data_IF_698571294699
#
_entry.id   IF_698571294699
#
_cell.length_a   1.000
_cell.length_b   1.000
_cell.length_c   1.000
_cell.angle_alpha   90.00
_cell.angle_beta   90.00
_cell.angle_gamma   90.00
#
_symmetry.space_group_name_H-M   'P 1'
#
loop_
_entity.id
_entity.type
_entity.pdbx_description
1 polymer ?
#
# COMPACT_ATOMS: atom_id res chain seq x y z
N UNK A 1 11.12 3.08 -7.20
CA UNK A 1 10.63 4.15 -5.86
C UNK A 1 9.67 4.93 -7.20
N UNK A 2 8.49 5.71 -6.08
CA UNK A 2 7.26 6.30 -6.24
C UNK A 2 7.25 7.66 -5.88
N UNK A 3 6.79 8.77 -6.63
CA UNK A 3 6.61 9.81 -5.59
C UNK A 3 4.71 9.69 -5.92
N UNK A 4 3.89 10.25 -4.62
CA UNK A 4 2.84 10.46 -5.10
C UNK A 4 2.55 12.11 -4.36
N UNK A 5 1.12 12.20 -5.01
CA UNK A 5 0.62 14.41 -4.49
C UNK A 5 -0.90 14.02 -4.00
N UNK A 6 -1.90 13.69 -3.27
CA UNK A 6 -2.85 14.36 -3.14
C UNK A 6 -3.64 15.38 -3.41
N UNK A 7 -4.88 14.93 -4.49
CA UNK A 7 -5.45 15.75 -5.34
C UNK A 7 -6.54 16.21 -4.61
N UNK A 8 -7.44 15.74 -4.05
CA UNK A 8 -8.86 15.74 -3.50
C UNK A 8 -8.81 14.59 -2.18
N UNK A 9 -9.87 15.42 -1.13
CA UNK A 9 -10.34 14.58 -0.04
C UNK A 9 -11.91 15.01 -0.51
N UNK A 10 -12.76 13.29 -0.91
CA UNK A 10 -13.83 13.39 -0.80
C UNK A 10 -14.20 12.37 0.26
N UNK A 11 -15.10 13.12 1.46
CA UNK A 11 -15.41 12.79 2.19
C UNK A 11 -14.30 11.64 3.43
N UNK A 12 -14.65 10.30 3.65
CA UNK A 12 -13.36 9.42 3.56
C UNK A 12 -12.49 9.44 2.91
N UNK A 13 -12.73 9.71 1.49
CA UNK A 13 -11.68 8.91 0.81
C UNK A 13 -10.45 10.10 0.47
N UNK A 14 -9.52 9.79 0.20
CA UNK A 14 -8.50 10.44 -0.39
C UNK A 14 -8.21 10.16 -1.72
N UNK A 15 -7.98 11.36 -2.57
CA UNK A 15 -7.40 10.83 -3.53
C UNK A 15 -6.22 11.13 -4.21
N UNK A 16 -5.23 10.17 -4.39
CA UNK A 16 -4.15 10.44 -4.57
C UNK A 16 -3.94 10.00 -6.29
N UNK A 17 -2.64 11.14 -7.11
CA UNK A 17 -1.96 10.37 -8.05
C UNK A 17 -0.66 10.36 -7.15
N UNK A 18 -0.03 9.30 -8.31
CA UNK A 18 1.16 8.85 -8.33
C UNK A 18 1.80 8.22 -9.33
N UNK A 19 2.97 8.21 -9.01
CA UNK A 19 4.10 8.44 -10.60
C UNK A 19 5.24 7.16 -9.98
N UNK A 20 5.20 6.22 -11.13
CA UNK A 20 6.07 4.87 -11.09
C UNK A 20 7.15 5.72 -11.10
N UNK A 21 8.50 5.24 -10.72
CA UNK A 21 9.95 5.60 -11.29
C UNK A 21 10.24 7.13 -10.65
N UNK A 22 9.52 7.71 -9.83
CA UNK A 22 9.12 9.34 -9.69
C UNK A 22 9.13 10.07 -11.21
N UNK A 23 8.33 9.89 -12.20
CA UNK A 23 8.63 10.39 -13.37
C UNK A 23 7.63 11.49 -13.55
N UNK A 24 6.93 11.99 -11.97
CA UNK A 24 6.44 13.25 -12.26
C UNK A 24 6.51 14.53 -12.80
N UNK A 25 8.15 15.06 -12.81
CA UNK A 25 8.47 16.07 -13.79
C UNK A 25 8.47 15.84 -14.90
N UNK A 26 8.95 14.66 -15.45
CA UNK A 26 9.15 14.15 -16.88
C UNK A 26 8.14 13.96 -18.07
N UNK A 27 7.18 13.13 -17.64
CA UNK A 27 5.44 12.76 -17.79
C UNK A 27 4.44 13.25 -16.60
N UNK A 28 3.85 14.15 -16.57
CA UNK A 28 3.10 14.57 -15.38
C UNK A 28 1.63 14.19 -15.38
N UNK A 29 1.84 13.62 -16.62
CA UNK A 29 -0.01 12.91 -17.55
C UNK A 29 0.56 11.37 -16.86
N UNK A 30 1.34 10.89 -16.87
CA UNK A 30 1.56 9.61 -16.28
C UNK A 30 1.51 9.06 -15.28
N UNK A 31 0.72 9.51 -14.45
CA UNK A 31 -0.08 8.81 -12.95
C UNK A 31 -1.08 8.03 -13.06
N UNK A 32 -0.58 6.96 -12.25
CA UNK A 32 -2.29 6.32 -11.35
C UNK A 32 -3.02 6.74 -10.40
N UNK A 33 -3.92 6.47 -10.45
CA UNK A 33 -4.43 7.48 -9.08
C UNK A 33 -5.15 6.30 -8.38
N UNK A 34 -5.06 6.56 -6.61
CA UNK A 34 -5.02 5.77 -5.79
C UNK A 34 -6.09 6.21 -4.81
N UNK A 35 -7.03 5.49 -4.50
CA UNK A 35 -8.15 5.95 -3.40
C UNK A 35 -7.93 5.65 -2.10
N UNK A 36 -7.47 6.32 -1.24
CA UNK A 36 -7.23 5.73 0.10
C UNK A 36 -8.36 6.20 1.45
N UNK A 37 -8.56 5.13 2.11
CA UNK A 37 -10.33 5.70 3.07
C UNK A 37 -9.46 5.53 4.39
N UNK A 38 -9.81 6.61 4.64
CA UNK A 38 -9.56 7.11 6.22
C UNK A 38 -9.71 6.68 7.00
N UNK A 39 -11.06 5.57 7.17
CA UNK A 39 -11.52 5.03 8.23
C UNK A 39 -10.95 3.56 8.16
N UNK A 40 -11.24 2.31 7.28
CA UNK A 40 -11.13 1.25 6.56
C UNK A 40 -9.52 1.05 6.31
N UNK A 41 -8.87 2.33 6.20
CA UNK A 41 -6.70 2.30 5.99
C UNK A 41 -6.51 1.52 4.87
N UNK A 42 -7.34 1.36 4.27
CA UNK A 42 -7.39 0.56 2.69
C UNK A 42 -7.21 1.45 1.76
N UNK A 43 -7.15 0.84 0.50
CA UNK A 43 -6.54 1.72 -0.46
C UNK A 43 -7.22 0.31 -1.82
N UNK A 44 -7.66 1.32 -2.77
CA UNK A 44 -7.60 1.15 -3.72
C UNK A 44 -7.08 1.87 -4.97
N UNK A 45 -6.49 0.76 -6.12
CA UNK A 45 -6.09 1.64 -7.23
C UNK A 45 -7.25 1.83 -8.60
N UNK A 46 -7.35 3.08 -8.68
CA UNK A 46 -8.56 2.97 -10.04
C UNK A 46 -8.16 3.52 -11.43
N UNK A 47 -6.64 3.71 -11.38
CA UNK A 47 -6.12 4.07 -12.87
C UNK A 47 -4.21 3.69 -12.24
N UNK A 48 -3.75 2.14 -12.74
CA UNK A 48 -2.78 1.90 -12.67
C UNK A 48 -1.88 3.05 -13.98
N UNK A 49 -0.61 3.59 -12.88
CA UNK A 49 0.32 4.55 -13.79
C UNK A 49 1.18 3.59 -14.70
N UNK A 50 1.44 4.52 -15.58
CA UNK A 50 2.47 3.60 -17.16
C UNK A 50 3.78 3.36 -16.23
N UNK A 51 4.40 2.18 -16.22
CA UNK A 51 5.32 1.31 -15.81
C UNK A 51 5.11 0.78 -14.63
N UNK A 52 4.27 0.81 -14.32
CA UNK A 52 3.17 -0.17 -12.95
C UNK A 52 2.46 -1.22 -13.51
N UNK A 53 2.34 -2.34 -12.65
CA UNK A 53 2.22 -3.71 -12.98
C UNK A 53 1.25 -4.32 -11.76
N UNK A 54 -0.26 -5.22 -12.07
CA UNK A 54 -0.65 -5.96 -11.31
C UNK A 54 0.16 -6.97 -10.94
N UNK A 55 0.48 -7.32 -9.69
CA UNK A 55 0.74 -8.76 -9.01
C UNK A 55 -0.12 -9.36 -8.20
N UNK A 56 0.16 -10.52 -8.54
CA UNK A 56 -1.53 -10.97 -7.65
C UNK A 56 -0.60 -12.55 -6.71
N UNK A 57 -0.84 -12.02 -5.46
CA UNK A 57 -0.29 -12.75 -4.20
C UNK A 57 -0.96 -13.87 -4.12
N UNK A 58 -0.67 -15.22 -4.50
CA UNK A 58 -1.51 -16.27 -4.28
C UNK A 58 -1.90 -16.38 -2.45
N UNK A 59 -2.83 -17.29 -2.28
CA UNK A 59 -2.75 -17.48 -0.99
C UNK A 59 -2.04 -18.85 -0.43
N UNK A 60 -1.17 -19.03 -0.89
CA UNK A 60 0.13 -20.32 -0.84
C UNK A 60 1.10 -19.02 -0.30
N UNK A 61 1.12 -17.98 -1.17
CA UNK A 61 2.10 -17.04 -0.58
C UNK A 61 2.43 -16.33 0.59
N UNK A 62 0.78 -16.14 0.78
CA UNK A 62 0.03 -15.01 1.93
C UNK A 62 0.48 -15.50 3.55
N UNK A 63 0.28 -17.38 2.86
CA UNK A 63 0.43 -18.70 4.39
C UNK A 63 2.32 -19.02 4.56
N UNK A 64 2.70 -18.52 3.53
CA UNK A 64 4.18 -18.71 3.88
C UNK A 64 4.43 -17.62 4.54
N UNK A 65 4.34 -16.34 4.16
CA UNK A 65 4.49 -14.63 4.71
C UNK A 65 4.02 -14.72 6.48
N UNK A 66 2.97 -15.55 6.92
CA UNK A 66 1.72 -15.40 8.05
C UNK A 66 3.27 -16.80 8.94
N UNK A 67 3.24 -17.80 7.70
CA UNK A 67 4.11 -18.87 9.08
C UNK A 67 5.43 -18.27 9.53
N UNK A 68 5.94 -17.39 8.24
CA UNK A 68 7.40 -16.61 8.81
C UNK A 68 7.10 -16.11 9.33
N UNK A 69 6.70 -14.78 9.78
CA UNK A 69 5.63 -14.37 11.03
C UNK A 69 6.15 -14.92 12.28
N UNK A 70 4.89 -15.75 12.04
CA UNK A 70 4.93 -16.67 13.15
C UNK A 70 6.15 -17.79 13.87
N UNK A 71 6.87 -17.79 13.08
CA UNK A 71 8.05 -18.39 13.19
C UNK A 71 9.13 -17.70 14.06
N UNK A 72 8.82 -15.88 13.51
CA UNK A 72 9.91 -14.97 13.90
C UNK A 72 9.71 -14.26 15.61
N UNK A 73 7.69 -14.47 15.43
CA UNK A 73 7.29 -14.34 16.92
C UNK A 73 7.87 -15.73 17.75
N UNK A 74 7.67 -16.39 17.17
CA UNK A 74 7.94 -18.09 18.40
C UNK A 74 9.36 -18.03 18.83
N UNK A 75 10.50 -17.28 17.92
CA UNK A 75 12.13 -16.84 18.68
C UNK A 75 11.75 -15.71 19.96
N UNK A 76 10.89 -14.66 19.66
CA UNK A 76 10.49 -13.24 20.58
C UNK A 76 9.80 -14.00 21.67
N UNK A 77 9.23 -15.32 21.88
CA UNK A 77 8.77 -15.85 22.93
C UNK A 77 6.93 -15.31 22.65
N UNK A 78 6.66 -14.53 21.44
CA UNK A 78 5.61 -14.36 21.44
C UNK A 78 4.53 -15.03 20.78
N UNK A 79 2.81 -15.33 21.29
CA UNK A 79 2.25 -16.33 20.67
C UNK A 79 1.90 -16.12 19.08
N UNK A 80 1.35 -17.28 18.06
CA UNK A 80 1.19 -17.41 16.78
C UNK A 80 0.23 -16.25 16.65
N UNK A 81 -0.02 -15.57 15.49
CA UNK A 81 -1.02 -14.49 15.08
C UNK A 81 -2.30 -15.30 14.83
N UNK A 82 -3.16 -14.49 15.73
CA UNK A 82 -4.40 -14.84 15.79
C UNK A 82 -5.50 -14.61 14.46
N UNK A 83 -6.44 -15.05 14.72
CA UNK A 83 -7.57 -14.62 13.22
C UNK A 83 -7.66 -13.34 13.16
N UNK A 84 -8.25 -12.77 14.95
CA UNK A 84 -8.37 -11.13 14.87
C UNK A 84 -7.44 -10.59 14.52
N UNK A 85 -5.91 -10.46 15.03
CA UNK A 85 -4.61 -9.96 14.62
C UNK A 85 -4.29 -9.94 12.94
N UNK A 86 -4.18 -11.00 12.45
CA UNK A 86 -4.06 -11.38 10.95
C UNK A 86 -5.34 -12.62 10.40
N UNK A 87 -6.31 -12.31 9.82
CA UNK A 87 -6.95 -12.99 8.97
C UNK A 87 -6.49 -14.62 8.37
N UNK A 88 -6.66 -15.45 8.38
CA UNK A 88 -5.98 -16.10 7.51
C UNK A 88 -6.44 -16.02 6.17
N UNK A 89 -5.63 -15.47 4.59
CA UNK A 89 -6.19 -15.33 3.55
C UNK A 89 -7.01 -16.75 3.33
N UNK A 90 -8.13 -16.07 2.69
CA UNK A 90 -9.24 -16.91 2.14
C UNK A 90 -9.37 -16.55 0.43
N UNK A 91 -8.42 -15.72 0.41
CA UNK A 91 -8.63 -15.14 -1.38
C UNK A 91 -7.33 -14.50 -2.15
N UNK A 92 -7.06 -14.75 -3.07
CA UNK A 92 -5.49 -13.86 -3.22
C UNK A 92 -5.44 -12.65 -3.23
N UNK A 93 -4.45 -12.38 -2.87
CA UNK A 93 -4.33 -10.60 -2.90
C UNK A 93 -4.35 -10.05 -4.42
N UNK A 94 -4.77 -8.82 -5.02
CA UNK A 94 -3.97 -8.52 -6.36
C UNK A 94 -3.50 -6.95 -5.31
N UNK A 95 -2.26 -6.88 -5.79
CA UNK A 95 -1.65 -5.49 -5.58
C UNK A 95 -1.30 -4.81 -6.82
N UNK A 96 -0.86 -3.59 -6.81
CA UNK A 96 0.37 -2.79 -7.85
C UNK A 96 1.90 -2.81 -6.75
N UNK A 97 2.65 -2.72 -7.92
CA UNK A 97 4.17 -2.61 -7.23
C UNK A 97 4.26 -1.02 -6.70
N UNK A 98 4.10 -0.41 -7.61
CA UNK A 98 4.42 0.89 -7.20
C UNK A 98 3.26 1.91 -6.48
N UNK A 99 1.56 1.89 -6.70
CA UNK A 99 0.96 2.07 -5.98
C UNK A 99 0.64 1.73 -4.68
N UNK A 100 1.46 0.24 -4.28
CA UNK A 100 1.16 -0.23 -3.10
C UNK A 100 2.06 0.91 -2.09
N UNK A 101 3.37 0.66 -2.79
CA UNK A 101 4.44 1.48 -2.19
C UNK A 101 4.21 2.92 -1.85
N UNK A 102 2.99 3.58 -2.82
CA UNK A 102 2.51 4.99 -2.41
C UNK A 102 1.92 4.70 -1.09
N UNK A 103 0.41 3.58 -1.28
CA UNK A 103 -0.15 3.45 -0.13
C UNK A 103 0.30 3.06 1.20
N UNK A 104 1.47 2.01 1.17
CA UNK A 104 2.44 2.05 2.78
C UNK A 104 2.65 3.42 3.49
N UNK A 105 3.17 4.05 2.14
CA UNK A 105 3.99 5.57 2.77
C UNK A 105 2.62 6.45 3.19
N UNK A 106 2.05 6.86 2.58
CA UNK A 106 0.23 7.69 2.62
C UNK A 106 -0.31 6.78 4.39
N UNK A 107 -0.44 5.45 4.34
CA UNK A 107 -0.62 4.97 5.55
C UNK A 107 -0.12 5.23 6.63
N UNK A 108 1.37 4.87 6.38
CA UNK A 108 2.13 5.43 7.32
C UNK A 108 2.33 6.46 8.22
N UNK A 109 1.94 7.55 7.16
CA UNK A 109 2.46 8.90 7.90
C UNK A 109 1.02 9.01 8.16
N UNK A 110 -0.28 8.72 7.51
CA UNK A 110 -0.95 8.74 8.11
C UNK A 110 -1.70 8.54 9.85
N UNK A 111 -1.26 7.53 9.87
CA UNK A 111 -1.19 6.39 11.18
C UNK A 111 0.15 6.82 12.33
N UNK A 112 0.83 7.83 11.83
CA UNK A 112 1.98 8.35 12.38
C UNK A 112 1.18 10.17 13.08
N UNK A 113 0.31 10.71 12.39
CA UNK A 113 0.17 11.83 12.82
C UNK A 113 -0.98 12.10 12.50
N UNK A 114 -2.08 11.24 12.15
CA UNK A 114 -3.69 11.61 12.10
C UNK A 114 -3.90 12.30 10.62
N UNK A 115 -3.05 12.52 9.64
CA UNK A 115 -2.80 14.06 8.97
C UNK A 115 -2.62 13.18 7.99
N UNK A 116 -3.14 13.24 6.55
CA UNK A 116 -3.17 13.45 4.94
C UNK A 116 -2.23 13.89 4.71
N UNK A 117 -0.59 13.05 4.18
CA UNK A 117 0.42 13.60 3.74
C UNK A 117 0.12 14.00 2.12
N UNK A 118 0.01 15.24 1.82
CA UNK A 118 0.00 16.11 0.59
C UNK A 118 0.93 15.82 -0.61
N UNK A 119 2.18 15.43 -0.52
CA UNK A 119 2.85 14.61 -1.34
C UNK A 119 4.07 13.85 -0.16
N UNK A 120 4.89 12.88 -1.09
CA UNK A 120 5.80 11.95 -0.94
C UNK A 120 6.82 11.32 -1.71
N UNK A 121 7.79 10.95 -1.61
CA UNK A 121 8.68 10.46 -2.17
C UNK A 121 8.96 8.95 -1.73
N UNK A 122 8.74 7.77 -1.89
CA UNK A 122 9.16 6.50 -1.58
C UNK A 122 11.09 6.12 -2.34
N UNK A 123 11.63 5.99 -1.97
CA UNK A 123 13.13 5.55 -2.71
C UNK A 123 13.39 4.83 -1.68
N UNK A 124 14.06 3.24 -2.83
CA UNK A 124 14.41 2.16 -2.27
C UNK A 124 15.76 2.79 -2.16
N UNK A 125 16.46 2.09 -1.67
CA UNK A 125 17.61 2.10 -0.93
C UNK A 125 18.37 0.00 -0.94
#
# INVERSE_FOLDING_TARGET
MVTFKLIEVNGNIAVYHYWAENNEQENPDDYGVLAFDKVTKNSEIRKLAPGDFWYTISIEERMEVREWENQQRKEQGKPPLTEEEWPVPKMPLNVTFSGQMAYVEIKRVFERTGELPKEGRNIWY
#
